data_IF_524653321159
#
_entry.id   IF_524653321159
#
_cell.length_a   1.000
_cell.length_b   1.000
_cell.length_c   1.000
_cell.angle_alpha   90.00
_cell.angle_beta   90.00
_cell.angle_gamma   90.00
#
_symmetry.space_group_name_H-M   'P 1'
#
loop_
_entity.id
_entity.type
_entity.pdbx_description
1 polymer ?
#
# COMPACT_ATOMS: atom_id res chain seq x y z
N UNK A 1 3.57 -23.89 -15.04
CA UNK A 1 4.94 -23.11 -15.30
C UNK A 1 4.74 -21.87 -15.93
N UNK A 2 4.20 -20.81 -15.63
CA UNK A 2 3.80 -19.38 -16.54
C UNK A 2 5.04 -19.19 -17.47
N UNK A 3 4.07 -18.53 -18.44
CA UNK A 3 5.09 -18.32 -19.94
C UNK A 3 5.98 -17.78 -19.56
N UNK A 4 5.64 -16.52 -18.84
CA UNK A 4 7.22 -15.64 -18.42
C UNK A 4 8.29 -16.38 -17.33
N UNK A 5 8.08 -17.41 -16.18
CA UNK A 5 8.35 -18.34 -15.76
C UNK A 5 9.67 -19.00 -16.96
N UNK A 6 8.55 -19.55 -17.37
CA UNK A 6 9.10 -20.26 -19.02
C UNK A 6 10.48 -19.17 -19.64
N UNK A 7 10.07 -18.14 -19.75
CA UNK A 7 11.09 -17.10 -20.48
C UNK A 7 11.98 -16.74 -19.72
N UNK A 8 11.66 -16.61 -18.30
CA UNK A 8 13.16 -16.77 -17.65
C UNK A 8 14.20 -17.46 -17.18
N UNK A 9 13.72 -18.99 -17.65
CA UNK A 9 14.35 -19.72 -17.92
C UNK A 9 15.40 -20.22 -19.32
N UNK A 10 14.72 -19.73 -20.02
CA UNK A 10 14.83 -19.62 -21.65
C UNK A 10 15.62 -18.49 -22.26
N UNK A 11 15.62 -17.91 -21.57
CA UNK A 11 16.19 -16.16 -21.35
C UNK A 11 16.54 -15.32 -20.56
N UNK A 12 17.21 -15.44 -19.93
CA UNK A 12 17.23 -14.78 -17.92
C UNK A 12 17.38 -13.30 -18.13
N UNK A 13 18.65 -12.96 -19.12
CA UNK A 13 19.65 -11.79 -19.47
C UNK A 13 18.17 -10.74 -20.08
N UNK A 14 17.40 -11.54 -20.84
CA UNK A 14 16.20 -10.32 -21.66
C UNK A 14 15.24 -10.13 -20.11
N UNK A 15 15.03 -11.21 -19.69
CA UNK A 15 13.92 -11.54 -18.31
C UNK A 15 14.71 -10.31 -17.05
N UNK A 16 15.68 -10.43 -17.06
CA UNK A 16 16.29 -9.35 -15.83
C UNK A 16 16.08 -7.72 -16.59
N UNK A 17 16.25 -7.34 -17.69
CA UNK A 17 16.76 -6.72 -18.86
C UNK A 17 14.65 -5.85 -18.73
N UNK A 18 14.35 -6.73 -19.14
CA UNK A 18 12.52 -6.35 -18.99
C UNK A 18 12.35 -5.79 -17.73
N UNK A 19 12.00 -6.64 -16.40
CA UNK A 19 12.39 -6.28 -14.93
C UNK A 19 13.44 -4.98 -14.04
N UNK A 20 13.79 -4.57 -15.06
CA UNK A 20 14.93 -3.44 -14.57
C UNK A 20 14.11 -2.17 -15.60
N UNK A 21 14.37 -2.49 -16.31
CA UNK A 21 13.56 -1.33 -17.20
C UNK A 21 11.85 -1.22 -16.89
N UNK A 22 10.99 -1.89 -16.40
CA UNK A 22 9.84 -1.62 -15.47
C UNK A 22 10.51 -1.19 -14.06
N UNK A 23 11.12 -1.31 -13.24
CA UNK A 23 11.94 -0.32 -12.14
C UNK A 23 12.34 0.39 -11.85
N UNK A 24 12.82 1.14 -13.00
CA UNK A 24 13.63 2.43 -13.47
C UNK A 24 12.61 3.21 -12.87
N UNK A 25 11.35 3.02 -13.48
CA UNK A 25 9.85 3.91 -13.95
C UNK A 25 9.59 4.07 -12.32
N UNK A 26 10.18 3.23 -11.24
CA UNK A 26 8.88 3.43 -10.17
C UNK A 26 9.59 3.59 -9.08
N UNK A 27 10.99 4.17 -9.42
CA UNK A 27 12.09 4.39 -8.32
C UNK A 27 12.78 3.50 -7.46
N UNK A 28 12.38 2.03 -7.45
CA UNK A 28 12.74 0.57 -6.67
C UNK A 28 14.53 0.13 -7.17
N UNK A 29 14.66 0.86 -8.47
CA UNK A 29 16.34 0.85 -8.54
C UNK A 29 17.12 1.80 -7.84
N UNK A 30 16.61 2.79 -6.98
CA UNK A 30 17.01 4.05 -6.33
C UNK A 30 17.08 3.49 -4.87
N UNK A 31 16.42 2.42 -4.78
CA UNK A 31 16.19 1.71 -3.13
C UNK A 31 17.90 1.30 -2.79
N UNK A 32 18.70 1.38 -1.97
CA UNK A 32 20.36 1.03 -1.69
C UNK A 32 20.25 -0.30 -1.79
N UNK A 33 18.71 -0.71 -0.71
CA UNK A 33 18.57 -2.22 -0.57
C UNK A 33 18.56 -2.80 -1.93
N UNK A 34 17.87 -2.24 -2.68
CA UNK A 34 17.19 -2.99 -4.01
C UNK A 34 18.35 -4.20 -4.90
N UNK A 35 18.27 -5.57 -4.85
CA UNK A 35 18.83 -6.45 -5.30
C UNK A 35 17.89 -7.42 -6.34
N UNK A 36 18.36 -7.26 -7.88
CA UNK A 36 17.26 -7.93 -8.82
C UNK A 36 17.17 -9.39 -8.03
N UNK A 37 17.57 -9.82 -7.27
CA UNK A 37 18.08 -11.49 -7.19
C UNK A 37 17.36 -11.84 -6.32
N UNK A 38 16.69 -10.97 -5.46
CA UNK A 38 15.77 -10.45 -4.25
C UNK A 38 14.50 -10.88 -3.90
N UNK A 39 14.42 -10.41 -5.78
CA UNK A 39 12.80 -9.77 -6.26
C UNK A 39 12.56 -10.77 -7.25
N UNK A 40 13.30 -10.41 -8.26
CA UNK A 40 12.95 -10.20 -9.89
C UNK A 40 12.77 -11.98 -10.14
N UNK A 41 13.24 -13.20 -9.42
CA UNK A 41 13.14 -14.83 -9.54
C UNK A 41 11.75 -15.04 -8.99
N UNK A 42 10.96 -14.01 -7.93
CA UNK A 42 9.62 -14.29 -7.26
C UNK A 42 8.17 -13.85 -8.21
N UNK A 43 8.70 -12.71 -9.11
CA UNK A 43 8.11 -12.87 -9.95
C UNK A 43 7.33 -13.98 -11.08
N UNK A 44 6.08 -14.12 -11.38
CA UNK A 44 5.59 -15.10 -11.99
C UNK A 44 5.36 -16.09 -11.29
N UNK A 45 5.98 -16.90 -10.36
CA UNK A 45 5.74 -18.06 -9.10
C UNK A 45 4.36 -17.58 -9.34
N UNK A 46 3.50 -19.14 -8.50
CA UNK A 46 2.25 -19.19 -8.15
C UNK A 46 2.10 -18.76 -6.86
N UNK A 47 2.67 -18.48 -5.85
CA UNK A 47 2.74 -17.26 -4.70
C UNK A 47 2.46 -16.00 -5.44
N UNK A 48 3.21 -15.65 -6.37
CA UNK A 48 2.59 -14.22 -6.93
C UNK A 48 1.22 -14.24 -7.49
N UNK A 49 0.87 -15.66 -8.03
CA UNK A 49 -0.29 -15.31 -9.10
C UNK A 49 -1.29 -15.51 -8.07
N UNK A 50 -0.90 -15.93 -7.02
CA UNK A 50 -2.83 -16.10 -5.92
C UNK A 50 -2.51 -14.66 -5.41
N UNK A 51 -1.12 -14.00 -5.29
CA UNK A 51 -1.07 -12.63 -4.15
C UNK A 51 -1.58 -11.79 -5.23
N UNK A 52 -1.66 -11.70 -6.23
CA UNK A 52 -2.10 -10.81 -6.93
C UNK A 52 -3.69 -10.84 -7.23
N UNK A 53 -4.03 -12.39 -7.97
CA UNK A 53 -5.75 -12.67 -7.88
C UNK A 53 -6.02 -12.19 -6.10
N UNK A 54 -5.80 -12.31 -5.14
CA UNK A 54 -6.57 -12.06 -3.73
C UNK A 54 -6.57 -10.82 -3.54
N UNK A 55 -5.34 -9.63 -4.07
CA UNK A 55 -5.46 -8.44 -4.33
C UNK A 55 -6.48 -7.92 -5.04
N UNK A 56 -6.40 -8.40 -5.80
CA UNK A 56 -7.59 -8.12 -7.08
C UNK A 56 -8.97 -8.67 -6.42
N UNK A 57 -9.32 -9.55 -5.82
CA UNK A 57 -10.56 -10.07 -5.14
C UNK A 57 -10.89 -8.81 -4.06
N UNK A 58 -9.50 -8.65 -3.16
CA UNK A 58 -10.17 -7.67 -2.22
C UNK A 58 -10.49 -6.42 -2.84
N UNK A 59 -10.33 -6.05 -4.28
CA UNK A 59 -10.39 -4.72 -4.72
C UNK A 59 -11.70 -4.83 -5.68
N UNK A 60 -12.28 -6.22 -5.64
CA UNK A 60 -13.75 -6.19 -6.09
C UNK A 60 -14.67 -5.22 -5.38
N UNK A 61 -14.41 -5.02 -4.03
CA UNK A 61 -15.25 -4.11 -3.39
C UNK A 61 -15.21 -2.80 -3.35
N UNK A 62 -13.99 -2.05 -4.28
CA UNK A 62 -13.41 -0.43 -4.41
C UNK A 62 -15.13 0.44 -4.98
N UNK A 63 -15.27 0.75 -3.67
CA UNK A 63 -16.14 2.27 -3.29
C UNK A 63 -15.67 3.68 -3.31
N UNK A 64 -14.25 3.95 -3.29
CA UNK A 64 -14.06 4.99 -2.90
C UNK A 64 -13.71 5.65 -4.36
N UNK A 65 -14.62 6.49 -5.02
CA UNK A 65 -13.91 6.55 -6.53
C UNK A 65 -14.10 8.57 -6.29
N UNK A 66 -13.58 8.60 -7.01
CA UNK A 66 -12.79 10.14 -7.63
C UNK A 66 -14.41 10.80 -7.44
N UNK A 67 -14.69 12.25 -6.77
CA UNK A 67 -16.32 12.89 -6.94
C UNK A 67 -17.19 12.15 -5.99
N UNK A 68 -16.95 10.99 -5.74
CA UNK A 68 -18.01 10.54 -4.85
C UNK A 68 -17.50 10.72 -3.40
N UNK A 69 -18.10 10.13 -2.80
CA UNK A 69 -18.28 10.25 -0.92
C UNK A 69 -16.78 9.18 -0.33
N UNK A 70 -16.20 10.00 0.55
CA UNK A 70 -15.22 8.54 1.24
C UNK A 70 -15.80 7.66 2.22
N UNK A 71 -15.97 6.32 1.54
CA UNK A 71 -16.37 5.31 2.61
C UNK A 71 -16.08 5.66 3.80
N UNK A 72 -17.15 5.58 4.93
CA UNK A 72 -16.26 5.58 6.83
C UNK A 72 -16.33 3.96 6.66
N UNK A 73 -14.89 3.81 6.64
CA UNK A 73 -14.39 2.05 7.40
C UNK A 73 -14.11 2.17 8.61
N UNK A 74 -14.28 1.20 9.60
CA UNK A 74 -14.41 0.86 10.51
C UNK A 74 -12.27 0.35 11.06
N UNK A 75 -11.26 1.23 11.10
CA UNK A 75 -10.40 0.82 11.87
C UNK A 75 -9.47 0.75 13.21
N UNK A 76 -8.37 0.92 13.92
CA UNK A 76 -7.73 0.90 15.04
C UNK A 76 -6.91 1.67 14.95
N UNK A 77 -6.60 2.48 16.49
CA UNK A 77 -5.63 3.02 16.62
C UNK A 77 -4.61 2.11 17.03
N UNK A 78 -3.33 2.07 17.48
CA UNK A 78 -2.42 1.61 17.85
C UNK A 78 -2.21 0.96 19.10
N UNK A 79 -3.33 1.56 20.24
CA UNK A 79 -3.81 1.13 21.88
C UNK A 79 -4.79 0.07 21.31
N UNK A 80 -5.28 -0.25 20.70
CA UNK A 80 -6.33 -1.08 19.69
C UNK A 80 -8.25 -0.64 19.94
N UNK A 81 -8.36 1.02 20.21
CA UNK A 81 -9.48 1.34 20.35
C UNK A 81 -9.87 0.99 18.98
N UNK A 82 -11.16 1.01 18.52
CA UNK A 82 -12.21 1.59 17.31
C UNK A 82 -12.06 2.51 17.16
N UNK A 83 -11.88 3.24 15.52
CA UNK A 83 -11.78 4.36 15.32
C UNK A 83 -12.59 4.50 13.97
N UNK A 84 -12.73 5.07 13.26
CA UNK A 84 -12.78 5.93 11.60
C UNK A 84 -12.54 6.78 10.79
N UNK A 85 -12.78 5.91 9.54
CA UNK A 85 -11.59 6.93 8.42
C UNK A 85 -12.36 8.61 8.80
N UNK A 86 -13.63 8.59 8.89
CA UNK A 86 -14.20 10.08 9.22
C UNK A 86 -14.04 10.85 10.12
N UNK A 87 -12.98 10.21 11.78
CA UNK A 87 -12.90 10.40 12.83
C UNK A 87 -11.77 11.45 12.32
N UNK A 88 -10.51 10.92 11.35
CA UNK A 88 -9.52 12.24 11.22
C UNK A 88 -9.42 12.84 9.76
N UNK A 89 -11.13 13.34 9.59
CA UNK A 89 -11.42 14.36 8.36
C UNK A 89 -11.73 15.67 9.47
N UNK A 90 -11.33 15.95 10.76
CA UNK A 90 -11.68 16.98 11.90
C UNK A 90 -10.51 17.48 12.35
N UNK A 91 -9.34 16.93 11.68
CA UNK A 91 -7.85 17.36 12.59
C UNK A 91 -7.39 18.44 12.58
N UNK A 92 -6.15 18.73 13.36
CA UNK A 92 -5.07 20.01 12.64
C UNK A 92 -3.64 19.35 12.93
N UNK A 93 -2.89 18.71 12.16
CA UNK A 93 -1.87 18.31 12.71
C UNK A 93 -0.34 18.78 11.75
N UNK A 94 0.28 19.18 12.55
CA UNK A 94 1.60 19.50 11.73
C UNK A 94 2.51 18.97 10.88
N UNK A 95 2.63 19.20 9.55
CA UNK A 95 2.75 18.83 8.98
C UNK A 95 3.26 20.06 7.30
N UNK A 96 4.11 19.65 6.60
CA UNK A 96 3.80 20.28 5.84
C UNK A 96 2.53 20.39 4.92
N UNK A 97 1.68 21.50 4.63
CA UNK A 97 0.66 21.64 3.92
C UNK A 97 0.00 21.43 5.54
N UNK A 98 0.08 21.40 6.95
CA UNK A 98 -0.76 21.59 8.18
C UNK A 98 -1.76 22.09 8.00
N UNK A 99 -1.68 23.65 7.10
CA UNK A 99 -2.10 24.92 6.97
C UNK A 99 -3.71 24.59 6.02
N UNK A 100 -2.86 23.50 5.51
CA UNK A 100 -4.15 23.41 4.10
C UNK A 100 -4.85 21.66 4.38
N UNK A 101 -4.05 20.86 5.21
CA UNK A 101 -4.58 18.98 5.37
C UNK A 101 -3.90 18.22 6.27
N UNK A 102 -4.27 17.60 7.28
CA UNK A 102 -3.72 16.44 7.80
C UNK A 102 -3.89 15.48 6.75
N UNK A 103 -2.58 14.31 7.46
CA UNK A 103 -2.56 12.86 7.03
C UNK A 103 -2.58 12.13 7.90
N UNK A 104 -3.26 10.85 7.25
CA UNK A 104 -2.95 9.54 7.98
C UNK A 104 -2.74 8.18 6.92
N UNK A 105 -2.14 7.43 7.59
CA UNK A 105 -1.08 6.61 7.32
C UNK A 105 -2.00 4.98 7.63
N UNK A 106 -2.63 4.54 6.93
CA UNK A 106 -3.62 3.37 7.99
C UNK A 106 -2.79 2.14 6.88
N UNK A 107 -2.47 1.32 8.23
CA UNK A 107 -1.69 0.27 8.02
C UNK A 107 -2.75 -0.96 7.47
N UNK A 108 -2.31 -1.98 6.37
CA UNK A 108 -3.24 -2.60 5.68
C UNK A 108 -2.40 -4.30 6.05
N UNK A 109 -3.29 -5.24 5.49
CA UNK A 109 -2.66 -6.35 5.64
C UNK A 109 -1.02 -6.51 4.39
N UNK A 110 0.13 -7.34 5.24
CA UNK A 110 1.10 -7.10 4.52
C UNK A 110 1.11 -7.97 2.71
N UNK A 111 1.51 -7.40 1.99
CA UNK A 111 1.79 -7.31 0.63
C UNK A 111 2.61 -8.43 0.11
N UNK A 112 3.47 -8.43 1.15
CA UNK A 112 5.25 -9.74 0.93
C UNK A 112 5.17 -10.14 2.27
N UNK A 113 4.82 -10.95 2.53
CA UNK A 113 4.32 -11.79 3.78
C UNK A 113 5.19 -12.82 4.10
N UNK A 114 6.05 -13.09 5.02
CA UNK A 114 6.98 -14.49 4.49
C UNK A 114 6.31 -16.05 4.42
N UNK A 115 5.51 -15.99 5.02
CA UNK A 115 4.46 -16.95 4.76
C UNK A 115 3.67 -17.32 3.39
N UNK A 116 3.63 -16.26 2.92
CA UNK A 116 3.03 -15.89 1.15
C UNK A 116 4.14 -15.89 0.25
N UNK A 117 3.92 -13.97 -0.36
CA UNK A 117 4.98 -13.79 -1.21
C UNK A 117 5.45 -12.77 -1.47
N UNK A 118 7.18 -13.49 -0.37
CA UNK A 118 7.91 -12.42 0.11
C UNK A 118 8.84 -12.29 -1.04
N UNK A 119 9.97 -11.42 -0.55
CA UNK A 119 11.51 -11.18 -1.62
C UNK A 119 12.08 -11.66 0.23
N UNK A 120 13.37 -11.41 -0.59
CA UNK A 120 14.60 -12.63 0.26
C UNK A 120 14.92 -10.97 1.18
N UNK A 121 14.76 -9.98 1.09
CA UNK A 121 15.26 -8.79 1.92
C UNK A 121 14.18 -8.28 2.60
N UNK A 122 13.04 -8.64 2.66
CA UNK A 122 12.29 -8.14 3.35
C UNK A 122 12.29 -8.44 4.76
N UNK A 123 11.29 -7.57 5.47
CA UNK A 123 10.99 -7.33 6.51
C UNK A 123 10.31 -8.91 7.22
N UNK A 124 10.56 -9.58 8.12
CA UNK A 124 9.96 -11.06 8.67
C UNK A 124 8.56 -10.94 9.23
N UNK A 125 7.49 -10.79 8.27
CA UNK A 125 6.43 -10.11 8.91
C UNK A 125 5.13 -11.62 8.34
N UNK A 126 4.62 -12.49 9.20
CA UNK A 126 3.95 -13.41 8.50
C UNK A 126 2.30 -12.66 8.40
N UNK A 127 1.42 -13.71 7.30
CA UNK A 127 -0.26 -13.01 7.14
C UNK A 127 -0.57 -12.69 8.74
N UNK A 128 -1.16 -11.43 9.17
CA UNK A 128 -1.75 -11.33 10.40
C UNK A 128 -2.75 -12.58 10.90
N UNK A 129 -3.14 -13.01 11.56
CA UNK A 129 -3.99 -14.15 11.76
C UNK A 129 -5.45 -13.77 13.02
N UNK A 130 -4.78 -12.11 13.94
CA UNK A 130 -5.87 -11.44 14.58
C UNK A 130 -5.21 -9.86 14.42
N UNK A 131 -5.97 -9.16 14.99
CA UNK A 131 -5.48 -7.88 15.54
C UNK A 131 -4.43 -7.64 15.76
N UNK A 132 -3.91 -8.26 17.30
CA UNK A 132 -2.77 -7.83 17.55
C UNK A 132 -1.59 -8.35 16.64
N UNK A 133 -1.57 -9.26 15.96
CA UNK A 133 -0.56 -9.65 15.16
C UNK A 133 -0.20 -8.40 14.15
N UNK A 134 -1.22 -7.34 13.45
CA UNK A 134 -1.28 -6.37 12.65
C UNK A 134 -0.94 -5.21 13.50
N UNK A 135 -1.27 -5.04 14.73
CA UNK A 135 -0.63 -4.01 15.13
C UNK A 135 0.70 -4.11 15.81
N UNK A 136 1.20 -5.62 16.30
CA UNK A 136 2.60 -5.37 15.98
C UNK A 136 3.46 -4.97 14.96
N UNK A 137 2.18 -5.50 13.82
CA UNK A 137 3.38 -5.08 12.73
C UNK A 137 3.58 -3.84 12.32
N UNK A 138 2.34 -2.72 12.36
CA UNK A 138 2.27 -1.41 12.40
C UNK A 138 2.97 -0.67 13.07
N UNK A 139 3.35 -1.37 14.63
CA UNK A 139 4.55 -0.71 15.48
C UNK A 139 5.99 -0.86 14.94
N UNK A 140 6.28 -1.78 14.23
CA UNK A 140 7.28 -1.67 13.36
C UNK A 140 7.45 -0.75 12.04
N UNK A 141 6.96 -0.13 11.90
CA UNK A 141 6.52 1.23 11.01
C UNK A 141 6.51 2.27 11.68
N UNK A 142 5.97 2.20 13.52
CA UNK A 142 6.11 3.33 14.25
C UNK A 142 7.31 3.46 14.44
N UNK A 143 8.29 2.37 14.73
CA UNK A 143 9.75 2.62 14.74
C UNK A 143 10.61 3.83 13.37
N UNK A 144 10.06 3.91 12.73
CA UNK A 144 10.64 4.70 11.22
C UNK A 144 10.40 6.12 11.56
N UNK A 145 9.75 6.15 12.79
CA UNK A 145 8.87 7.74 13.11
C UNK A 145 8.61 8.73 12.06
N UNK A 146 7.33 7.99 11.72
CA UNK A 146 6.46 8.76 10.69
C UNK A 146 5.36 10.17 11.36
N UNK A 147 5.84 10.87 10.75
CA UNK A 147 4.95 12.47 11.07
C UNK A 147 3.59 12.30 11.15
N UNK A 148 3.05 11.44 10.62
CA UNK A 148 1.07 11.23 10.56
C UNK A 148 1.06 10.21 11.63
N UNK A 149 -0.17 10.27 12.10
CA UNK A 149 -0.60 9.06 12.80
C UNK A 149 -1.04 8.20 11.73
N UNK A 150 -0.36 6.66 12.66
CA UNK A 150 -0.60 5.80 12.17
C UNK A 150 -1.77 4.68 12.54
N UNK A 151 -2.93 4.24 11.91
CA UNK A 151 -4.19 3.50 12.06
C UNK A 151 -3.79 2.32 11.26
N UNK A 152 -4.58 1.27 11.82
CA UNK A 152 -4.74 -0.02 11.32
C UNK A 152 -6.05 -0.52 10.75
N UNK A 153 -6.30 -1.19 9.68
CA UNK A 153 -7.11 -1.75 8.65
C UNK A 153 -7.68 -2.74 9.79
N UNK A 154 -9.34 -3.10 9.50
CA UNK A 154 -9.56 -4.35 10.31
C UNK A 154 -9.35 -6.19 9.92
N UNK A 155 -9.20 -7.16 10.46
CA UNK A 155 -8.75 -8.18 10.19
C UNK A 155 -9.67 -7.98 8.82
N UNK A 156 -11.07 -7.79 8.43
CA UNK A 156 -11.98 -7.81 7.49
C UNK A 156 -11.03 -7.22 6.16
N UNK A 157 -10.38 -6.47 6.27
CA UNK A 157 -9.59 -5.54 5.22
C UNK A 157 -10.62 -4.75 4.65
N UNK A 158 -11.64 -4.46 5.55
CA UNK A 158 -12.62 -3.67 4.67
C UNK A 158 -11.85 -2.21 4.03
N UNK A 159 -11.12 -1.43 4.99
CA UNK A 159 -10.79 -0.29 4.23
C UNK A 159 -9.90 -0.43 3.25
N UNK A 160 -8.95 -1.64 2.81
CA UNK A 160 -8.58 -2.30 1.70
C UNK A 160 -9.16 -2.76 0.62
N UNK A 161 -10.52 -2.82 1.14
CA UNK A 161 -11.20 -3.50 -0.01
C UNK A 161 -12.40 -2.49 -0.38
N UNK A 162 -12.57 -1.40 0.50
CA UNK A 162 -13.41 -0.22 -0.12
C UNK A 162 -12.86 1.07 -0.80
N UNK A 163 -11.24 1.28 -0.31
CA UNK A 163 -10.39 1.87 -1.45
C UNK A 163 -9.35 1.30 -2.38
N UNK A 164 -9.79 -0.53 -2.38
CA UNK A 164 -8.76 -1.17 -3.26
C UNK A 164 -7.39 -0.38 -2.94
N UNK A 165 -6.93 -0.49 -1.80
CA UNK A 165 -5.69 0.01 -1.54
C UNK A 165 -4.16 -0.88 -1.24
N UNK A 166 -4.40 -1.85 -1.60
CA UNK A 166 -3.63 -2.80 -1.49
C UNK A 166 -2.78 -2.66 -3.20
N UNK A 167 -1.24 -3.21 -3.06
CA UNK A 167 -0.63 -3.22 -1.89
C UNK A 167 -0.47 -1.81 -1.22
N UNK A 168 -0.74 -1.06 -1.67
CA UNK A 168 -0.41 0.65 -1.49
C UNK A 168 -1.13 1.69 -2.27
N UNK A 169 -1.64 2.79 -1.86
CA UNK A 169 -2.59 3.87 -2.51
C UNK A 169 -2.54 4.74 -2.19
N UNK A 170 -2.36 6.37 -2.51
CA UNK A 170 -2.91 7.31 -1.84
C UNK A 170 -4.15 7.76 -2.29
N UNK A 171 -4.96 8.54 -1.46
CA UNK A 171 -6.27 9.32 -1.63
C UNK A 171 -5.99 10.88 -0.69
N UNK A 172 -6.79 11.45 -1.08
CA UNK A 172 -6.86 12.89 -0.78
C UNK A 172 -8.65 12.99 -0.27
N UNK A 173 -9.63 13.51 0.33
CA UNK A 173 -10.63 13.47 1.16
C UNK A 173 -10.41 14.65 1.64
N UNK A 174 -11.76 15.39 0.98
CA UNK A 174 -12.29 16.45 1.60
C UNK A 174 -13.48 16.89 1.86
N UNK A 175 -14.08 17.43 2.92
CA UNK A 175 -15.66 17.48 3.12
C UNK A 175 -16.51 16.15 3.09
N UNK A 176 -15.77 14.93 3.37
CA UNK A 176 -16.15 13.69 3.01
C UNK A 176 -16.37 13.33 1.95
N UNK A 177 -15.22 13.47 0.94
CA UNK A 177 -15.73 13.09 -0.82
C UNK A 177 -14.44 13.19 -1.03
N UNK A 178 -14.12 12.06 -1.99
CA UNK A 178 -12.62 11.52 -2.41
C UNK A 178 -12.20 13.06 -3.74
N UNK A 179 -11.32 13.74 -2.90
CA UNK A 179 -11.15 14.86 -4.31
C UNK A 179 -9.73 14.08 -5.20
N UNK A 180 -8.99 13.08 -4.54
CA UNK A 180 -8.37 12.24 -5.50
C UNK A 180 -8.17 11.09 -5.68
N UNK A 181 -8.29 10.06 -6.35
CA UNK A 181 -7.27 8.45 -6.08
C UNK A 181 -6.31 8.69 -6.99
N UNK A 182 -5.16 7.95 -6.14
CA UNK A 182 -4.28 7.33 -6.78
C UNK A 182 -4.12 6.29 -7.80
N UNK A 183 -3.11 5.96 -8.33
CA UNK A 183 -3.10 5.10 -9.04
C UNK A 183 -2.41 3.64 -8.23
N UNK A 184 -2.41 2.12 -8.70
CA UNK A 184 -2.61 1.20 -7.27
C UNK A 184 -1.07 1.07 -8.00
N UNK A 185 -0.57 0.75 -6.27
CA UNK A 185 1.20 0.65 -6.10
C UNK A 185 1.62 -0.22 -6.34
N UNK A 186 2.96 -0.59 -6.45
CA UNK A 186 3.93 0.74 -6.62
C UNK A 186 4.39 1.45 -8.30
N UNK A 187 3.55 1.17 -8.56
CA UNK A 187 3.20 2.14 -10.07
C UNK A 187 2.40 2.90 -10.06
N UNK A 188 1.77 3.57 -9.31
CA UNK A 188 0.42 4.36 -9.14
C UNK A 188 0.39 5.72 -7.37
N UNK A 189 1.66 4.78 -6.86
CA UNK A 189 1.79 5.91 -5.76
C UNK A 189 3.03 6.62 -6.21
N UNK A 190 2.30 8.03 -5.91
CA UNK A 190 2.68 9.46 -6.21
C UNK A 190 2.77 10.34 -5.32
N UNK A 191 3.41 10.99 -4.61
CA UNK A 191 3.41 12.33 -3.55
C UNK A 191 3.60 13.40 -4.53
N UNK A 192 4.47 13.44 -5.65
CA UNK A 192 4.19 14.47 -6.46
C UNK A 192 2.57 15.00 -6.79
N UNK A 193 1.84 13.63 -7.25
CA UNK A 193 0.30 13.78 -7.52
C UNK A 193 -0.63 14.71 -6.48
N UNK A 194 -0.43 13.88 -5.35
CA UNK A 194 -0.80 14.26 -3.95
C UNK A 194 -0.57 16.41 -3.82
N UNK A 195 0.70 16.17 -3.98
CA UNK A 195 1.35 17.89 -3.89
C UNK A 195 0.62 18.42 -5.15
N UNK A 196 0.92 18.28 -6.07
CA UNK A 196 -0.54 19.11 -7.19
C UNK A 196 -2.05 19.18 -6.54
N UNK A 197 -2.41 18.12 -5.81
CA UNK A 197 -3.75 18.32 -5.63
C UNK A 197 -3.87 19.36 -4.25
N UNK A 198 -2.64 19.38 -3.49
CA UNK A 198 -2.96 20.12 -2.32
C UNK A 198 -2.35 21.70 -2.29
N UNK A 199 -1.79 21.81 -3.75
CA UNK A 199 -1.64 22.86 -4.16
C UNK A 199 -2.69 23.72 -4.62
N UNK A 200 -3.71 23.31 -4.98
CA UNK A 200 -4.85 23.67 -5.66
C UNK A 200 -5.84 23.61 -4.93
N UNK A 201 -5.90 23.66 -3.62
CA UNK A 201 -6.93 23.69 -2.80
C UNK A 201 -6.36 24.44 -1.60
N UNK A 202 -5.17 25.16 -1.60
CA UNK A 202 -4.46 26.30 -1.05
C UNK A 202 -5.08 27.34 -1.46
#
# INVERSE_FOLDING_TARGET
MTLLKFLSIVSPGLTKKIHLKMGEKFTMTQNPKFKYEDWGPTFFSMAFIKTVASVNWCSLGLEAFEGHAAPDTALFTLDGQKTSIHRFLKGNRPLDFSDVADFLVVYLAEAHATDAWAFANNVDISVHKNLEERLAAAQTLVKEDPLCPVVVDEMTNITASKYGALPERLYVIQSGKVIYQGGIGPWGYSPEEVRKVLEKIK
#
